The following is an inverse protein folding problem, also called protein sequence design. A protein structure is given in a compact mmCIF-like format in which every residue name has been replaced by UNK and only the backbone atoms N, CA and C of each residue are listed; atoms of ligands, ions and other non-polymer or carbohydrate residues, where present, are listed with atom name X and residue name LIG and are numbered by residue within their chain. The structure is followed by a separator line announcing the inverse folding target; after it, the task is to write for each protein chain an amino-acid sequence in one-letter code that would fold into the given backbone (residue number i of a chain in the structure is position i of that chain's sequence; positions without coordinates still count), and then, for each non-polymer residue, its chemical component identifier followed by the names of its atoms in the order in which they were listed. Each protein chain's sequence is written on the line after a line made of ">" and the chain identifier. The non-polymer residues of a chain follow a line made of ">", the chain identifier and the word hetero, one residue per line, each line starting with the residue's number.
data_IF_403707463370
#
_entry.id   IF_403707463370
#
_cell.length_a   1.000
_cell.length_b   1.000
_cell.length_c   1.000
_cell.angle_alpha   90.00
_cell.angle_beta   90.00
_cell.angle_gamma   90.00
#
_symmetry.space_group_name_H-M   'P 1'
#
loop_
_entity.id
_entity.type
_entity.pdbx_description
1 polymer ?
#
# COMPACT_ATOMS: atom_id res chain seq x y z
N UNK A 1 -18.54 23.97 10.97
CA UNK A 1 -17.97 25.79 11.05
C UNK A 1 -18.16 26.75 9.51
N UNK A 2 -17.98 27.84 10.03
CA UNK A 2 -18.62 28.80 8.64
C UNK A 2 -17.25 29.77 8.60
N UNK A 3 -16.41 29.62 7.23
CA UNK A 3 -15.18 30.31 7.21
C UNK A 3 -15.57 31.35 6.33
N UNK A 4 -15.03 32.49 6.91
CA UNK A 4 -14.81 33.67 6.25
C UNK A 4 -13.60 34.07 5.39
N UNK A 5 -13.49 35.06 4.21
CA UNK A 5 -12.49 35.68 3.66
C UNK A 5 -12.73 36.72 2.57
N UNK A 6 -12.32 38.10 3.19
CA UNK A 6 -12.39 39.17 3.09
C UNK A 6 -14.37 39.75 3.61
N UNK A 7 -15.14 39.71 2.96
CA UNK A 7 -16.60 39.79 2.87
C UNK A 7 -17.37 38.67 2.75
N UNK A 8 -16.80 37.39 2.28
CA UNK A 8 -17.29 35.93 1.95
C UNK A 8 -17.22 35.54 2.90
N UNK A 9 -18.57 34.82 2.88
CA UNK A 9 -18.62 33.80 4.12
C UNK A 9 -19.42 32.43 2.82
N UNK A 10 -18.89 31.44 3.98
CA UNK A 10 -18.90 30.24 3.51
C UNK A 10 -20.40 29.26 3.79
N UNK A 11 -21.20 29.26 2.79
CA UNK A 11 -22.23 28.33 3.18
C UNK A 11 -22.13 26.86 4.39
N UNK A 12 -22.86 26.79 4.89
CA UNK A 12 -23.43 25.45 5.64
C UNK A 12 -23.91 24.61 5.25
N UNK A 13 -23.09 23.38 5.06
CA UNK A 13 -23.72 22.16 4.55
C UNK A 13 -23.52 21.25 5.57
N UNK A 14 -24.15 20.07 5.41
CA UNK A 14 -23.74 18.39 6.13
C UNK A 14 -23.07 18.03 5.57
N UNK A 15 -21.62 17.15 6.19
CA UNK A 15 -20.75 16.52 5.85
C UNK A 15 -21.40 15.37 5.92
N UNK A 16 -21.73 14.35 4.99
CA UNK A 16 -22.06 13.08 5.27
C UNK A 16 -21.61 11.83 5.05
N UNK A 17 -20.22 12.36 4.30
CA UNK A 17 -18.81 10.74 4.27
C UNK A 17 -17.61 12.26 4.23
N UNK A 18 -16.92 11.45 4.85
CA UNK A 18 -15.19 12.19 5.02
C UNK A 18 -15.15 13.29 6.37
N UNK A 19 -14.26 13.74 6.57
CA UNK A 19 -13.81 14.63 7.76
C UNK A 19 -13.02 15.82 7.48
N UNK A 20 -13.45 16.84 8.01
CA UNK A 20 -12.95 18.62 7.64
C UNK A 20 -11.57 17.77 7.53
N UNK A 21 -10.87 18.78 6.50
CA UNK A 21 -9.46 18.89 6.15
C UNK A 21 -9.21 20.09 7.49
N UNK A 22 -7.89 19.78 7.86
CA UNK A 22 -7.01 20.90 9.00
C UNK A 22 -7.79 20.61 10.14
N UNK A 23 -8.27 19.33 10.37
CA UNK A 23 -8.76 19.02 12.02
C UNK A 23 -7.44 18.20 11.87
N UNK A 24 -7.23 18.06 13.31
CA UNK A 24 -6.44 16.96 14.01
C UNK A 24 -6.86 15.41 13.93
N UNK A 25 -8.25 15.62 14.56
CA UNK A 25 -8.82 14.44 14.58
C UNK A 25 -9.60 13.56 13.58
N UNK A 26 -9.42 14.41 12.50
CA UNK A 26 -9.89 13.88 11.37
C UNK A 26 -8.70 12.80 10.60
N UNK A 27 -7.15 13.37 10.96
CA UNK A 27 -6.26 12.05 10.23
C UNK A 27 -5.87 11.35 11.49
N UNK A 28 -6.48 11.29 12.95
CA UNK A 28 -6.33 10.18 13.78
C UNK A 28 -7.58 9.02 13.02
N UNK A 29 -8.92 9.25 13.09
CA UNK A 29 -9.76 8.87 12.13
C UNK A 29 -9.70 8.49 10.90
N UNK A 30 -9.00 9.00 10.12
CA UNK A 30 -8.32 8.22 8.93
C UNK A 30 -7.69 7.14 9.21
N UNK A 31 -6.25 7.74 9.91
CA UNK A 31 -5.83 6.32 10.38
C UNK A 31 -5.93 5.17 11.03
N UNK A 32 -7.20 5.25 11.65
CA UNK A 32 -8.12 4.09 12.37
C UNK A 32 -8.91 3.37 11.24
N UNK A 33 -9.41 4.62 10.19
CA UNK A 33 -10.22 3.66 9.04
C UNK A 33 -9.24 3.02 8.34
N UNK A 34 -8.61 3.02 8.18
CA UNK A 34 -7.34 2.14 6.92
C UNK A 34 -6.34 1.55 7.56
N UNK A 35 -6.22 1.32 9.26
CA UNK A 35 -5.37 0.59 9.83
C UNK A 35 -5.11 -0.67 8.91
N UNK A 36 -6.33 -1.26 9.20
CA UNK A 36 -6.82 -3.26 8.65
C UNK A 36 -5.74 -3.23 7.06
N UNK A 37 -6.00 -2.45 6.25
CA UNK A 37 -5.78 -2.04 4.93
C UNK A 37 -4.43 -3.34 4.66
N UNK A 38 -3.09 -3.17 5.52
CA UNK A 38 -2.20 -4.14 5.10
C UNK A 38 -2.46 -5.30 5.45
N UNK A 39 -3.57 -5.83 5.82
CA UNK A 39 -4.03 -6.99 6.14
C UNK A 39 -4.56 -7.85 4.79
N UNK A 40 -5.23 -7.12 4.13
CA UNK A 40 -5.47 -7.53 2.96
C UNK A 40 -4.49 -7.75 1.79
N UNK A 41 -2.73 -7.45 2.13
CA UNK A 41 -2.22 -8.14 0.96
C UNK A 41 -0.94 -9.09 1.33
N UNK A 42 -1.89 -10.39 1.83
CA UNK A 42 -1.00 -11.36 2.52
C UNK A 42 0.10 -11.44 1.20
N UNK A 43 1.51 -11.80 1.67
CA UNK A 43 2.70 -12.22 1.46
C UNK A 43 3.38 -10.88 0.77
N UNK A 44 3.16 -9.75 1.36
CA UNK A 44 3.90 -8.41 0.92
C UNK A 44 4.52 -7.94 1.79
N UNK A 45 5.26 -6.93 1.32
CA UNK A 45 5.89 -5.78 2.35
C UNK A 45 5.20 -4.56 2.42
N UNK A 46 4.48 -3.92 2.88
CA UNK A 46 3.43 -2.67 3.07
C UNK A 46 3.92 -1.81 3.61
N UNK A 47 4.17 -0.27 2.89
CA UNK A 47 4.16 0.94 4.02
C UNK A 47 3.09 1.52 3.53
N UNK A 48 2.57 2.01 4.67
CA UNK A 48 1.14 3.09 4.11
C UNK A 48 1.51 4.87 5.12
N UNK A 49 1.87 5.41 5.09
CA UNK A 49 1.77 6.63 5.45
C UNK A 49 0.59 7.59 4.67
N UNK A 50 -0.08 8.14 5.99
CA UNK A 50 -1.52 8.72 5.75
C UNK A 50 -2.20 8.28 4.21
N UNK A 51 -2.40 9.02 3.21
CA UNK A 51 -3.23 8.12 1.82
C UNK A 51 -2.08 7.24 0.86
N UNK A 52 -0.44 7.53 0.68
CA UNK A 52 0.08 6.90 0.24
C UNK A 52 0.05 5.67 1.05
N UNK A 53 0.23 4.41 -0.37
CA UNK A 53 0.50 3.14 0.13
C UNK A 53 1.68 2.47 -1.21
N UNK A 54 2.55 1.93 -0.48
CA UNK A 54 3.19 1.34 -1.39
C UNK A 54 2.96 -0.09 -1.27
N UNK A 55 2.97 -1.21 -1.95
CA UNK A 55 2.79 -2.46 -2.08
C UNK A 55 4.24 -3.23 -2.79
N UNK A 56 5.11 -3.78 -2.01
CA UNK A 56 6.30 -4.83 -2.06
C UNK A 56 5.43 -6.01 -2.69
N UNK A 57 6.06 -5.92 -3.70
CA UNK A 57 5.94 -7.73 -3.97
C UNK A 57 6.92 -8.36 -4.79
N UNK A 58 7.53 -9.79 -3.63
CA UNK A 58 9.07 -10.25 -3.75
C UNK A 58 8.92 -11.21 -4.61
N UNK A 59 10.03 -11.55 -5.65
CA UNK A 59 9.62 -13.03 -6.57
C UNK A 59 10.25 -14.12 -5.69
N UNK A 60 10.05 -15.14 -6.53
CA UNK A 60 9.98 -16.55 -6.23
C UNK A 60 11.21 -17.47 -5.71
N UNK A 61 12.29 -16.66 -5.55
CA UNK A 61 13.56 -17.25 -6.14
C UNK A 61 14.13 -18.18 -6.84
N UNK A 62 13.17 -17.77 -8.44
CA UNK A 62 12.90 -18.84 -9.52
C UNK A 62 14.56 -18.99 -10.26
N UNK A 63 14.88 -20.34 -10.68
CA UNK A 63 16.53 -20.24 -11.13
C UNK A 63 16.28 -19.19 -12.23
N UNK A 64 15.09 -19.03 -13.63
CA UNK A 64 15.16 -18.08 -14.15
C UNK A 64 14.05 -16.58 -14.16
N UNK A 65 14.79 -15.45 -14.29
CA UNK A 65 14.17 -14.23 -14.45
C UNK A 65 12.44 -14.15 -15.18
N UNK A 66 12.77 -14.95 -16.35
CA UNK A 66 11.05 -14.56 -16.95
C UNK A 66 10.10 -15.34 -15.84
N UNK A 67 10.19 -16.51 -15.13
CA UNK A 67 9.69 -16.84 -14.38
C UNK A 67 9.47 -16.16 -12.99
N UNK A 68 10.23 -15.72 -12.85
CA UNK A 68 10.20 -14.94 -11.74
C UNK A 68 9.43 -13.61 -12.08
N UNK A 69 9.36 -13.13 -13.28
CA UNK A 69 8.45 -12.14 -13.66
C UNK A 69 7.15 -12.38 -13.95
N UNK A 70 6.90 -13.22 -14.06
CA UNK A 70 5.46 -14.01 -14.48
C UNK A 70 4.68 -13.77 -13.03
N UNK A 71 5.83 -14.55 -12.19
CA UNK A 71 5.37 -15.06 -10.82
C UNK A 71 5.29 -13.49 -9.91
N UNK A 72 5.82 -12.37 -10.15
CA UNK A 72 5.74 -11.24 -9.42
C UNK A 72 4.76 -10.70 -9.55
N UNK A 73 4.24 -10.77 -11.40
CA UNK A 73 3.14 -9.84 -11.84
C UNK A 73 2.02 -10.82 -11.66
N UNK A 74 1.47 -11.85 -11.43
CA UNK A 74 0.71 -12.61 -10.89
C UNK A 74 0.11 -12.59 -9.46
N UNK A 75 1.33 -11.85 -8.99
CA UNK A 75 1.37 -11.73 -7.26
C UNK A 75 1.13 -9.96 -6.58
N UNK A 76 1.16 -9.18 -7.92
CA UNK A 76 1.16 -7.67 -7.87
C UNK A 76 -1.03 -7.65 -8.40
N UNK A 77 -1.10 -8.62 -9.33
CA UNK A 77 -2.51 -8.92 -9.89
C UNK A 77 -3.24 -9.19 -9.05
N UNK A 78 -3.62 -9.99 -7.81
CA UNK A 78 -3.49 -10.42 -6.64
C UNK A 78 -4.12 -9.40 -5.74
N UNK A 79 -2.50 -8.42 -5.31
CA UNK A 79 -2.71 -7.47 -4.66
C UNK A 79 -3.20 -6.25 -5.40
N UNK A 80 -3.33 -5.63 -6.73
CA UNK A 80 -4.51 -4.83 -7.14
C UNK A 80 -5.83 -4.88 -6.94
N UNK A 81 -5.92 -6.89 -7.03
CA UNK A 81 -7.46 -7.10 -7.17
C UNK A 81 -8.47 -6.63 -5.34
N UNK A 82 -7.75 -6.94 -4.18
CA UNK A 82 -7.65 -6.56 -3.28
C UNK A 82 -7.46 -5.70 -2.71
N UNK A 83 -6.95 -4.55 -3.14
CA UNK A 83 -6.77 -3.38 -3.27
C UNK A 83 -7.94 -2.37 -3.87
N UNK A 84 -8.46 -2.79 -4.69
CA UNK A 84 -10.27 -2.75 -5.32
C UNK A 84 -10.96 -3.13 -4.41
N UNK A 85 -10.95 -4.41 -3.82
CA UNK A 85 -11.91 -4.92 -3.38
C UNK A 85 -12.39 -3.97 -1.76
N UNK A 86 -10.87 -3.57 -1.74
CA UNK A 86 -10.88 -2.66 -0.32
C UNK A 86 -11.65 -1.34 -0.64
N UNK A 87 -10.92 -0.19 -1.49
CA UNK A 87 -11.54 0.60 -2.13
C UNK A 87 -12.90 1.12 -2.19
N UNK A 88 -13.35 -0.26 -2.94
CA UNK A 88 -14.87 -0.20 -3.06
C UNK A 88 -15.62 -0.49 -1.40
N UNK A 89 -15.75 -1.30 -1.06
CA UNK A 89 -16.01 -2.19 0.52
C UNK A 89 -15.45 -0.79 1.39
N UNK A 90 -15.46 0.38 1.63
CA UNK A 90 -14.87 1.40 2.70
C UNK A 90 -13.94 2.60 1.95
N UNK A 91 -14.78 2.66 1.08
CA UNK A 91 -15.25 4.41 0.34
C UNK A 91 -13.95 4.72 -0.04
N UNK A 92 -12.79 4.31 -0.76
CA UNK A 92 -11.35 5.16 -0.41
C UNK A 92 -11.10 4.33 -2.07
N UNK A 93 -12.07 5.69 -2.74
CA UNK A 93 -11.42 5.45 -4.54
C UNK A 93 -9.76 5.66 -4.76
N UNK A 94 -9.15 4.95 -5.40
CA UNK A 94 -8.04 5.01 -5.66
C UNK A 94 -7.61 5.54 -6.74
N UNK A 95 -6.84 6.51 -7.24
CA UNK A 95 -6.31 6.93 -7.75
C UNK A 95 -5.55 7.07 -8.69
N UNK A 96 -5.89 6.38 -10.09
CA UNK A 96 -5.17 5.47 -10.85
C UNK A 96 -3.92 6.43 -11.37
N UNK A 97 -4.63 7.95 -11.42
CA UNK A 97 -3.45 8.14 -12.40
C UNK A 97 -2.12 8.92 -11.31
N UNK A 98 -1.98 8.81 -10.49
CA UNK A 98 -0.91 8.92 -8.99
C UNK A 98 -0.83 7.47 -9.16
N UNK A 99 -1.47 6.22 -9.33
CA UNK A 99 -0.48 4.96 -9.28
C UNK A 99 0.40 4.53 -9.70
N UNK A 100 1.75 4.11 -9.56
CA UNK A 100 2.87 3.92 -10.13
C UNK A 100 3.37 2.59 -10.11
N UNK A 101 4.02 1.70 -11.17
CA UNK A 101 3.83 0.22 -10.88
C UNK A 101 5.90 0.34 -11.18
N UNK A 102 6.72 -0.11 -10.29
CA UNK A 102 7.88 0.02 -10.62
C UNK A 102 8.50 -1.51 -10.51
N UNK A 103 9.01 -1.91 -11.03
CA UNK A 103 10.31 -3.59 -11.06
C UNK A 103 11.32 -3.18 -10.98
N UNK A 104 11.75 -3.66 -10.02
CA UNK A 104 13.39 -3.40 -9.67
C UNK A 104 14.11 -5.00 -9.42
N UNK A 105 14.52 -4.90 -10.33
CA UNK A 105 15.51 -6.41 -10.50
C UNK A 105 17.04 -6.14 -10.71
N UNK A 106 17.86 -6.61 -10.45
CA UNK A 106 19.65 -6.71 -9.85
C UNK A 106 19.45 -8.29 -10.34
N UNK A 107 20.77 -8.18 -11.84
CA UNK A 107 20.97 -9.50 -11.95
C UNK A 107 22.09 -9.76 -11.48
N UNK A 108 22.11 -10.37 -10.19
CA UNK A 108 23.15 -11.08 -9.89
C UNK A 108 23.13 -12.80 -9.38
N UNK A 109 24.44 -13.04 -10.23
CA UNK A 109 24.30 -14.46 -10.04
C UNK A 109 24.65 -14.87 -8.26
N UNK A 110 23.56 -15.26 -7.96
CA UNK A 110 23.77 -15.46 -6.50
C UNK A 110 24.41 -16.50 -6.33
N UNK A 111 25.97 -16.14 -6.09
CA UNK A 111 26.69 -17.19 -5.26
C UNK A 111 25.79 -17.93 -4.05
N UNK A 112 25.93 -19.09 -4.13
CA UNK A 112 25.18 -19.95 -2.90
C UNK A 112 25.83 -19.46 -1.45
N UNK A 113 24.70 -19.01 -0.56
CA UNK A 113 25.29 -18.87 0.59
C UNK A 113 25.70 -19.79 0.85
N UNK A 114 26.53 -19.90 2.19
CA UNK A 114 27.53 -20.86 2.43
C UNK A 114 26.66 -20.97 3.76
N UNK A 115 25.85 -21.92 4.53
CA UNK A 115 25.60 -21.94 5.51
C UNK A 115 26.08 -22.61 7.02
N UNK A 116 27.43 -22.15 7.34
CA UNK A 116 27.74 -22.51 8.17
C UNK A 116 26.77 -23.28 9.25
N UNK A 117 26.95 -24.24 9.62
CA UNK A 117 26.21 -24.63 11.04
C UNK A 117 27.62 -25.30 11.50
N UNK A 118 27.59 -24.29 12.58
CA UNK A 118 28.23 -25.12 13.52
C UNK A 118 27.88 -26.15 14.26
N UNK A 119 28.11 -27.37 13.83
CA UNK A 119 28.09 -28.39 14.99
C UNK A 119 28.51 -28.00 16.14
N UNK A 120 27.78 -27.63 17.17
CA UNK A 120 27.56 -27.50 18.93
C UNK A 120 28.29 -29.13 19.16
N UNK A 121 29.84 -29.45 19.24
CA UNK A 121 30.39 -29.98 19.99
C UNK A 121 29.78 -30.64 21.55
N UNK A 122 28.89 -31.48 21.43
CA UNK A 122 28.99 -31.99 23.02
C UNK A 122 29.64 -33.41 23.62
#
# INVERSE_FOLDING_TARGET
>A
MRVSHGESESRLFPILIGAPQGSVLAALLFRLHVHFLPLHFPRTVNHLFADDLTIVVKGALKERLSDNIKYVQNRAKVALQALENFSDNYLLPVNVTKTKAMLVHNVVHATKPELEDKKSGY
#
